data_IF_777919858311
#
_entry.id   IF_777919858311
#
_cell.length_a   1.000
_cell.length_b   1.000
_cell.length_c   1.000
_cell.angle_alpha   90.00
_cell.angle_beta   90.00
_cell.angle_gamma   90.00
#
_symmetry.space_group_name_H-M   'P 1'
#
loop_
_entity.id
_entity.type
_entity.pdbx_description
1 polymer ?
#
# COMPACT_ATOMS: atom_id res chain seq x y z
N UNK A 1 16.08 -44.68 -4.58
CA UNK A 1 16.38 -43.07 -4.39
C UNK A 1 15.51 -42.44 -5.31
N UNK A 2 14.30 -42.01 -4.87
CA UNK A 2 13.26 -41.41 -5.95
C UNK A 2 13.89 -40.03 -6.46
N UNK A 3 14.41 -39.61 -7.69
CA UNK A 3 14.55 -38.58 -7.67
C UNK A 3 12.91 -37.82 -8.11
N UNK A 4 13.02 -36.63 -7.37
CA UNK A 4 11.72 -35.39 -7.43
C UNK A 4 11.89 -35.39 -8.82
N UNK A 5 10.95 -35.71 -9.62
CA UNK A 5 11.31 -34.96 -11.41
C UNK A 5 10.19 -33.49 -10.90
N UNK A 6 10.98 -32.58 -11.22
CA UNK A 6 10.54 -31.28 -10.86
C UNK A 6 9.80 -31.20 -12.03
N UNK A 7 8.57 -30.47 -11.73
CA UNK A 7 7.53 -30.11 -13.10
C UNK A 7 7.26 -28.91 -13.60
N UNK A 8 7.71 -28.78 -15.19
CA UNK A 8 7.88 -27.62 -15.83
C UNK A 8 6.22 -27.04 -16.14
N UNK A 9 5.38 -27.52 -15.53
CA UNK A 9 4.04 -27.46 -16.05
C UNK A 9 4.00 -25.69 -14.99
N UNK A 10 3.22 -24.63 -15.77
CA UNK A 10 3.05 -23.84 -15.24
C UNK A 10 1.51 -23.04 -14.12
N UNK A 11 1.39 -22.94 -13.06
CA UNK A 11 0.35 -22.71 -12.33
C UNK A 11 -0.14 -21.24 -12.95
N UNK A 12 1.05 -20.66 -12.49
CA UNK A 12 0.61 -19.17 -12.88
C UNK A 12 1.76 -18.14 -13.69
N UNK A 13 1.39 -17.74 -15.24
CA UNK A 13 2.34 -17.24 -15.25
C UNK A 13 2.15 -15.37 -15.38
N UNK A 14 3.15 -14.35 -14.14
CA UNK A 14 2.71 -13.55 -13.69
C UNK A 14 4.17 -12.59 -14.29
N UNK A 15 4.63 -12.94 -15.96
CA UNK A 15 5.40 -12.25 -16.52
C UNK A 15 4.95 -10.16 -16.71
N UNK A 16 5.75 -9.51 -16.74
CA UNK A 16 7.43 -9.82 -16.44
C UNK A 16 7.84 -10.26 -14.92
N UNK A 17 7.28 -10.32 -13.80
CA UNK A 17 7.48 -10.56 -12.27
C UNK A 17 8.11 -12.06 -12.02
N UNK A 18 6.73 -12.91 -12.32
CA UNK A 18 7.50 -13.70 -11.57
C UNK A 18 6.32 -15.37 -12.48
N UNK A 19 7.12 -16.64 -12.12
CA UNK A 19 6.65 -17.95 -12.16
C UNK A 19 6.20 -18.38 -11.28
N UNK A 20 4.64 -18.84 -11.45
CA UNK A 20 4.83 -20.44 -10.34
C UNK A 20 4.57 -21.04 -10.49
N UNK A 21 5.23 -22.66 -10.62
CA UNK A 21 5.08 -23.85 -11.19
C UNK A 21 4.25 -24.91 -9.73
N UNK A 22 3.31 -25.86 -10.65
CA UNK A 22 2.45 -26.67 -9.98
C UNK A 22 2.95 -27.50 -8.83
N UNK A 23 4.64 -27.32 -8.97
CA UNK A 23 5.22 -27.89 -7.71
C UNK A 23 5.62 -27.40 -6.43
N UNK A 24 4.86 -25.83 -6.75
CA UNK A 24 5.16 -24.84 -5.81
C UNK A 24 6.56 -24.11 -5.91
N UNK A 25 7.27 -24.59 -7.06
CA UNK A 25 8.43 -23.58 -7.37
C UNK A 25 8.18 -21.96 -7.73
N UNK A 26 8.43 -21.22 -7.08
CA UNK A 26 7.99 -19.80 -8.11
C UNK A 26 9.64 -19.35 -8.22
N UNK A 27 9.67 -18.83 -9.53
CA UNK A 27 10.62 -18.20 -10.17
C UNK A 27 10.67 -16.66 -10.51
N UNK A 28 11.31 -16.22 -10.09
CA UNK A 28 11.53 -14.04 -9.75
C UNK A 28 12.27 -14.21 -11.33
N UNK A 29 11.56 -13.30 -12.27
CA UNK A 29 12.00 -13.18 -13.64
C UNK A 29 12.52 -11.25 -13.52
N UNK A 30 11.98 -10.66 -13.21
CA UNK A 30 12.41 -9.58 -12.34
C UNK A 30 12.37 -9.10 -10.96
N UNK A 31 13.23 -9.56 -10.31
CA UNK A 31 13.58 -8.97 -9.30
C UNK A 31 13.96 -7.73 -8.75
N UNK A 32 13.02 -6.99 -7.61
CA UNK A 32 13.27 -5.57 -6.79
C UNK A 32 14.67 -5.27 -6.98
N UNK A 33 14.83 -3.96 -7.10
CA UNK A 33 16.35 -3.50 -7.14
C UNK A 33 16.26 -2.70 -6.18
N UNK A 34 16.34 -3.74 -4.61
CA UNK A 34 16.90 -3.02 -3.59
C UNK A 34 18.10 -1.86 -3.19
N UNK A 35 17.91 -0.69 -2.62
CA UNK A 35 18.67 0.89 -2.20
C UNK A 35 18.52 0.76 -0.71
N UNK A 36 20.05 0.65 -0.47
CA UNK A 36 20.05 1.08 0.85
C UNK A 36 19.66 2.42 1.66
N UNK A 37 19.37 2.59 2.82
CA UNK A 37 18.58 3.86 3.08
C UNK A 37 19.83 4.84 3.22
N UNK A 38 19.71 6.33 2.74
CA UNK A 38 20.48 6.99 2.16
C UNK A 38 19.75 8.85 2.28
N UNK A 39 20.95 9.61 2.10
CA UNK A 39 20.16 10.98 1.63
C UNK A 39 20.54 11.03 0.53
N UNK A 40 19.23 11.25 -0.41
CA UNK A 40 19.00 11.77 -1.30
C UNK A 40 19.31 13.33 -2.22
N UNK A 41 20.19 13.72 -2.54
CA UNK A 41 20.45 14.64 -2.52
C UNK A 41 19.51 15.60 -3.75
N UNK A 42 19.30 15.07 -4.36
CA UNK A 42 17.60 15.65 -4.95
C UNK A 42 16.76 16.15 -4.23
N UNK A 43 16.04 15.47 -3.42
CA UNK A 43 15.25 15.24 -2.64
C UNK A 43 15.11 16.46 -1.38
N UNK A 44 16.32 16.15 -0.96
CA UNK A 44 17.09 16.46 0.46
C UNK A 44 16.07 15.73 1.21
N UNK A 45 16.10 14.44 0.98
CA UNK A 45 15.27 13.41 1.84
C UNK A 45 16.08 12.49 2.59
N UNK A 46 16.72 12.09 4.49
CA UNK A 46 17.38 11.09 4.87
C UNK A 46 16.18 9.76 4.82
N UNK A 47 16.86 8.94 4.52
CA UNK A 47 15.90 7.56 5.15
C UNK A 47 16.95 6.85 6.27
N UNK A 48 16.33 6.17 6.85
CA UNK A 48 16.36 4.89 7.80
C UNK A 48 15.62 3.61 7.83
N UNK A 49 16.49 2.44 8.14
CA UNK A 49 15.70 1.15 8.14
C UNK A 49 15.78 1.21 9.54
N UNK A 50 14.52 0.60 10.17
CA UNK A 50 14.25 0.63 11.52
C UNK A 50 13.32 -0.87 12.10
N UNK A 51 13.84 -1.34 13.14
CA UNK A 51 13.03 -2.86 13.16
C UNK A 51 11.23 -1.92 14.04
N UNK A 52 10.72 -2.68 13.50
CA UNK A 52 9.07 -2.23 14.57
C UNK A 52 8.56 -3.91 15.10
N UNK A 53 9.46 -5.13 14.21
CA UNK A 53 8.83 -6.54 15.37
C UNK A 53 10.63 -7.49 15.51
N UNK A 54 11.43 -7.17 15.96
CA UNK A 54 12.13 -8.11 16.42
C UNK A 54 12.09 -9.27 16.72
N UNK A 55 10.93 -9.88 17.33
CA UNK A 55 10.57 -11.56 17.33
C UNK A 55 10.31 -11.78 15.88
N UNK A 56 10.07 -11.03 14.63
CA UNK A 56 9.85 -11.66 13.60
C UNK A 56 10.37 -10.86 12.42
N UNK A 57 11.61 -10.12 12.76
CA UNK A 57 12.10 -9.99 12.10
C UNK A 57 11.96 -8.58 11.01
N UNK A 58 10.93 -7.90 11.40
CA UNK A 58 9.92 -7.11 10.67
C UNK A 58 10.58 -5.44 10.82
N UNK A 59 10.84 -5.09 9.95
CA UNK A 59 11.49 -3.73 9.73
C UNK A 59 10.42 -2.52 8.74
N UNK A 60 10.70 -1.23 8.42
CA UNK A 60 10.48 -0.27 7.91
C UNK A 60 11.01 0.86 7.58
N UNK A 61 11.13 1.30 6.50
CA UNK A 61 12.15 2.73 5.91
C UNK A 61 11.28 3.84 6.66
N UNK A 62 12.03 4.72 7.51
CA UNK A 62 11.70 5.59 7.38
C UNK A 62 12.42 6.57 6.68
N UNK A 63 11.45 8.04 6.46
CA UNK A 63 11.73 9.38 5.66
C UNK A 63 11.36 10.27 6.22
N UNK A 64 12.40 11.23 6.47
CA UNK A 64 12.99 12.48 6.63
C UNK A 64 13.27 13.59 5.93
N UNK A 65 12.35 14.83 5.51
CA UNK A 65 13.15 16.00 4.82
C UNK A 65 14.21 16.78 5.83
N UNK A 66 15.05 16.76 5.36
CA UNK A 66 16.22 17.62 6.24
C UNK A 66 16.24 18.97 7.01
N UNK A 67 15.13 19.71 5.87
CA UNK A 67 14.84 20.84 6.39
C UNK A 67 13.82 21.05 7.69
N UNK A 68 14.06 20.10 7.80
CA UNK A 68 13.25 19.81 9.53
C UNK A 68 14.50 19.89 11.12
N UNK A 69 15.85 19.59 10.59
CA UNK A 69 16.90 19.90 11.71
C UNK A 69 16.69 21.20 12.04
N UNK A 70 16.31 21.65 11.09
CA UNK A 70 16.43 23.36 11.72
C UNK A 70 15.83 23.90 12.68
N UNK A 71 14.26 23.38 12.75
CA UNK A 71 13.58 23.39 13.67
C UNK A 71 12.78 22.85 14.69
N UNK A 72 13.37 22.19 15.37
CA UNK A 72 13.30 21.60 16.67
C UNK A 72 11.68 20.78 17.13
N UNK A 73 11.15 22.19 16.60
CA UNK A 73 8.97 22.34 17.33
C UNK A 73 8.44 22.39 16.58
N UNK A 74 9.48 22.07 14.91
CA UNK A 74 8.34 22.23 14.08
C UNK A 74 7.30 20.15 13.99
N UNK A 75 6.28 20.07 13.80
CA UNK A 75 5.86 18.47 13.82
C UNK A 75 5.39 18.58 12.44
N UNK A 76 5.73 17.58 11.23
CA UNK A 76 5.21 16.97 10.27
C UNK A 76 4.17 15.98 9.90
N UNK A 77 3.41 16.13 9.16
CA UNK A 77 2.30 15.20 9.12
C UNK A 77 2.74 13.69 8.98
N UNK A 78 2.17 12.52 9.02
CA UNK A 78 2.72 11.48 9.23
C UNK A 78 2.16 10.56 8.04
N UNK A 79 2.86 9.87 6.93
CA UNK A 79 2.74 8.93 6.12
C UNK A 79 2.74 7.52 6.50
N UNK A 80 1.86 6.77 6.47
CA UNK A 80 2.33 5.21 6.73
C UNK A 80 2.40 4.81 5.43
N UNK A 81 3.14 4.50 4.53
CA UNK A 81 3.07 3.42 3.19
C UNK A 81 3.30 1.97 3.31
N UNK A 82 2.29 1.56 2.73
CA UNK A 82 2.65 -0.18 2.49
C UNK A 82 2.82 -0.44 0.71
N UNK A 83 3.77 -1.16 0.70
CA UNK A 83 3.64 -0.63 -0.79
C UNK A 83 3.11 -2.08 -1.79
N UNK A 84 2.92 -2.02 -3.17
CA UNK A 84 2.45 -3.19 -3.92
C UNK A 84 2.94 -4.45 -4.36
N UNK A 85 2.67 -4.84 -5.21
CA UNK A 85 3.05 -5.88 -5.73
C UNK A 85 2.24 -7.15 -5.01
N UNK A 86 0.78 -6.97 -5.65
CA UNK A 86 -0.06 -8.40 -5.27
C UNK A 86 0.38 -9.55 -4.00
N UNK A 87 0.84 -8.80 -3.01
CA UNK A 87 1.24 -9.59 -1.76
C UNK A 87 2.31 -10.52 -1.96
N UNK A 88 3.30 -10.42 -3.50
CA UNK A 88 4.27 -11.17 -3.31
C UNK A 88 5.17 -10.85 -4.17
N UNK A 89 5.32 -10.11 -4.32
CA UNK A 89 6.73 -9.04 -4.96
C UNK A 89 6.87 -7.77 -4.49
N UNK A 90 8.17 -6.43 -5.09
CA UNK A 90 8.30 -5.61 -4.19
C UNK A 90 8.46 -5.61 -2.69
N UNK A 91 9.12 -4.70 -2.13
CA UNK A 91 9.70 -4.03 -1.01
C UNK A 91 9.54 -2.95 -0.50
N UNK A 92 9.31 -2.77 0.96
CA UNK A 92 9.83 -0.74 1.17
C UNK A 92 11.07 -0.57 0.89
N UNK A 93 12.07 -1.69 0.14
CA UNK A 93 13.38 -0.89 -0.01
C UNK A 93 13.83 -0.97 -1.21
N UNK A 94 13.20 -1.62 -2.41
CA UNK A 94 13.17 -1.25 -3.37
C UNK A 94 12.99 0.19 -4.35
N UNK A 95 13.99 0.23 -5.40
CA UNK A 95 14.35 1.48 -6.34
C UNK A 95 13.47 2.49 -6.54
N UNK A 96 12.23 1.67 -6.62
CA UNK A 96 10.87 2.88 -6.88
C UNK A 96 10.31 3.03 -5.93
N UNK A 97 10.17 2.57 -5.43
CA UNK A 97 9.09 3.05 -4.04
C UNK A 97 9.85 3.75 -2.73
N UNK A 98 11.10 3.92 -2.72
CA UNK A 98 12.14 4.65 -2.49
C UNK A 98 12.13 6.43 -3.16
N UNK A 99 12.23 5.87 -4.66
CA UNK A 99 12.53 7.33 -5.10
C UNK A 99 10.89 7.57 -5.44
N UNK A 100 10.14 7.30 -5.18
CA UNK A 100 8.67 8.08 -4.97
C UNK A 100 8.34 8.36 -4.07
N UNK A 101 9.03 7.59 -2.53
CA UNK A 101 8.37 8.72 -1.10
C UNK A 101 9.71 9.50 -1.23
N UNK A 102 11.24 9.35 -1.71
CA UNK A 102 11.97 10.26 -1.35
C UNK A 102 11.11 12.09 -2.08
N UNK A 103 10.50 12.11 -3.18
CA UNK A 103 9.57 12.76 -4.08
C UNK A 103 8.32 13.27 -3.16
N UNK A 104 7.68 12.35 -2.82
CA UNK A 104 6.61 12.57 -2.11
C UNK A 104 6.89 13.07 -0.41
N UNK A 105 7.60 12.80 0.05
CA UNK A 105 7.91 13.17 1.36
C UNK A 105 8.96 14.83 1.23
N UNK A 106 9.48 14.83 -0.19
CA UNK A 106 9.98 16.15 0.17
C UNK A 106 9.09 17.08 -0.55
N UNK A 107 8.22 16.86 -1.45
CA UNK A 107 7.04 17.99 -2.17
C UNK A 107 5.95 18.45 -1.15
N UNK A 108 5.30 17.37 -0.14
CA UNK A 108 4.40 17.37 0.81
C UNK A 108 4.84 17.83 2.21
N UNK A 109 6.46 17.92 2.60
CA UNK A 109 7.06 18.13 3.57
C UNK A 109 6.51 17.09 5.23
N UNK A 110 6.17 16.04 4.85
CA UNK A 110 5.55 15.23 6.13
C UNK A 110 6.98 13.93 6.36
N UNK A 111 6.87 13.39 7.09
CA UNK A 111 7.42 12.05 7.36
C UNK A 111 6.84 11.09 7.04
N UNK A 112 7.46 9.89 6.64
CA UNK A 112 6.89 8.82 5.74
C UNK A 112 7.75 7.47 6.51
N UNK A 113 6.75 6.39 6.86
CA UNK A 113 7.10 5.35 6.96
C UNK A 113 6.51 4.22 6.19
N UNK A 114 7.72 3.64 5.41
CA UNK A 114 7.27 2.52 4.74
C UNK A 114 7.52 1.18 4.82
N UNK A 115 6.29 0.42 5.28
CA UNK A 115 6.52 -0.59 5.62
C UNK A 115 6.40 -1.85 5.08
N UNK A 116 7.45 -2.83 5.88
CA UNK A 116 8.52 -3.96 5.04
C UNK A 116 7.57 -5.05 5.58
N UNK A 117 6.54 -5.29 4.68
CA UNK A 117 5.44 -6.65 5.44
C UNK A 117 5.98 -7.78 4.72
N UNK A 118 5.88 -8.89 5.53
CA UNK A 118 6.15 -10.54 4.71
C UNK A 118 4.85 -10.86 3.59
N UNK A 119 5.54 -11.42 2.79
CA UNK A 119 4.71 -11.95 1.27
C UNK A 119 4.42 -13.23 1.37
N UNK A 120 3.83 -13.68 0.37
CA UNK A 120 3.21 -14.82 -0.42
C UNK A 120 4.71 -15.67 -1.47
N UNK A 121 4.76 -16.80 -1.46
CA UNK A 121 4.60 -17.56 -0.92
C UNK A 121 5.03 -18.02 0.68
N UNK A 122 5.76 -17.43 0.96
CA UNK A 122 5.87 -17.80 2.44
C UNK A 122 5.16 -17.44 3.54
N UNK A 123 4.49 -16.32 3.42
CA UNK A 123 3.77 -15.33 4.58
C UNK A 123 2.76 -14.99 3.77
N UNK A 124 1.50 -16.03 3.52
CA UNK A 124 0.51 -15.35 2.41
C UNK A 124 -0.43 -14.73 3.20
N UNK A 125 -1.30 -13.71 2.85
CA UNK A 125 -2.68 -12.97 3.46
C UNK A 125 -2.97 -14.22 4.60
N UNK A 126 -3.30 -13.35 6.03
CA UNK A 126 -3.19 -12.48 6.50
C UNK A 126 -2.31 -12.16 6.78
N UNK A 127 -0.73 -12.13 6.60
CA UNK A 127 0.45 -12.26 7.51
C UNK A 127 0.62 -10.83 6.38
N UNK A 128 0.86 -9.82 5.97
CA UNK A 128 0.46 -8.64 5.44
C UNK A 128 -0.35 -8.16 6.46
N UNK A 129 -1.11 -7.97 6.44
CA UNK A 129 -2.13 -7.10 7.01
C UNK A 129 -2.00 -7.37 8.53
N UNK A 130 -1.47 -7.99 9.33
CA UNK A 130 -1.26 -8.49 10.70
C UNK A 130 0.06 -7.84 11.00
N UNK A 131 1.59 -7.91 9.82
CA UNK A 131 2.56 -7.13 10.21
C UNK A 131 2.12 -5.52 9.86
N UNK A 132 1.30 -5.25 8.64
CA UNK A 132 0.86 -4.16 8.76
C UNK A 132 0.21 -3.10 10.10
N UNK A 133 -0.52 -3.82 10.88
CA UNK A 133 -1.06 -3.62 11.68
C UNK A 133 -0.30 -3.50 12.69
N UNK A 134 0.92 -4.50 12.76
CA UNK A 134 1.91 -4.34 14.27
C UNK A 134 2.98 -3.60 14.12
N UNK A 135 2.81 -3.31 12.91
CA UNK A 135 4.15 -1.98 12.28
C UNK A 135 3.01 -0.36 12.63
N UNK A 136 1.74 -0.11 12.39
CA UNK A 136 0.80 0.79 12.92
C UNK A 136 1.06 1.00 14.68
N UNK A 137 0.73 -0.31 15.38
CA UNK A 137 1.02 -0.13 16.40
C UNK A 137 2.19 0.67 17.19
N UNK A 138 3.16 -0.09 16.58
CA UNK A 138 4.87 0.35 16.68
C UNK A 138 4.58 1.98 16.55
N UNK A 139 4.34 2.57 15.04
CA UNK A 139 3.96 3.71 15.24
C UNK A 139 3.54 4.24 16.08
N UNK A 140 2.20 4.30 16.68
CA UNK A 140 1.34 4.81 17.23
C UNK A 140 2.06 4.99 19.32
N UNK A 141 2.81 3.94 19.22
CA UNK A 141 3.89 3.89 20.63
C UNK A 141 4.25 5.33 20.64
N UNK A 142 4.92 5.99 19.61
CA UNK A 142 5.75 7.30 19.47
C UNK A 142 4.87 8.52 19.69
N UNK A 143 3.36 8.35 19.74
CA UNK A 143 2.68 9.59 19.95
C UNK A 143 2.79 10.48 21.48
N UNK A 144 3.27 9.87 22.29
CA UNK A 144 3.40 10.82 24.01
C UNK A 144 4.97 10.97 23.42
N UNK A 145 6.02 11.37 22.11
CA UNK A 145 7.07 11.47 22.59
C UNK A 145 8.30 10.48 22.96
N UNK A 146 7.55 8.86 23.15
CA UNK A 146 8.76 7.72 24.35
C UNK A 146 8.93 6.55 23.45
N UNK A 147 8.76 6.70 22.28
CA UNK A 147 8.83 5.05 21.74
C UNK A 147 10.26 5.20 21.50
N UNK A 148 10.33 4.14 20.46
CA UNK A 148 11.86 3.65 20.53
C UNK A 148 12.36 4.47 19.33
N UNK A 149 11.91 4.64 18.68
CA UNK A 149 12.58 5.94 17.27
C UNK A 149 12.51 7.44 17.65
N UNK A 150 13.66 7.86 17.53
CA UNK A 150 13.50 9.46 17.80
C UNK A 150 13.51 10.49 16.92
N UNK A 151 13.20 9.93 15.63
CA UNK A 151 12.66 10.80 14.26
C UNK A 151 11.41 11.12 14.55
N UNK A 152 10.27 9.89 14.38
CA UNK A 152 8.80 9.60 15.16
C UNK A 152 8.87 10.76 16.50
N UNK A 153 9.58 10.66 17.80
CA UNK A 153 9.19 10.97 18.26
C UNK A 153 9.84 12.43 18.23
N UNK A 154 10.56 12.55 17.65
CA UNK A 154 10.52 14.43 17.56
C UNK A 154 9.90 14.92 16.31
N UNK A 155 9.75 14.63 15.71
CA UNK A 155 9.48 15.09 13.99
C UNK A 155 7.76 14.85 13.14
N UNK A 156 7.18 13.71 13.96
CA UNK A 156 5.96 13.37 13.61
C UNK A 156 4.89 13.86 14.33
N UNK A 157 3.87 14.38 13.98
CA UNK A 157 2.76 14.84 13.98
C UNK A 157 1.62 13.79 14.31
N UNK A 158 1.36 13.13 15.62
CA UNK A 158 -0.06 12.04 15.65
C UNK A 158 -1.57 12.59 15.30
N UNK A 159 -1.26 14.05 15.41
CA UNK A 159 -2.98 14.38 14.97
C UNK A 159 -3.27 15.00 13.27
N UNK A 160 -1.79 14.37 12.58
CA UNK A 160 -2.16 14.34 11.06
C UNK A 160 -1.56 13.10 10.58
N UNK A 161 -2.00 12.06 10.70
CA UNK A 161 -1.77 10.97 10.51
C UNK A 161 -2.37 10.13 8.73
N UNK A 162 -1.97 10.08 7.75
CA UNK A 162 -2.24 9.31 6.63
C UNK A 162 -1.84 7.67 6.58
N UNK A 163 -2.38 7.07 5.78
CA UNK A 163 -2.45 5.52 5.27
C UNK A 163 -2.59 5.73 4.06
N UNK A 164 -1.96 5.00 3.14
CA UNK A 164 -1.33 4.82 1.59
C UNK A 164 -0.85 3.96 1.34
N UNK A 165 -0.77 3.45 0.22
CA UNK A 165 -0.35 2.16 -0.83
C UNK A 165 -0.68 2.10 -2.35
N UNK A 166 -0.24 1.37 -2.72
CA UNK A 166 -0.61 1.14 -4.31
C UNK A 166 -1.41 -0.44 -4.42
N UNK A 167 -1.95 -0.64 -5.18
CA UNK A 167 -2.18 -2.13 -5.38
C UNK A 167 -2.48 -2.42 -4.49
N UNK A 168 -1.92 -3.80 -3.91
CA UNK A 168 -1.80 -4.41 -2.67
C UNK A 168 -1.65 -3.97 -1.30
N UNK A 169 -0.94 -2.68 -1.56
CA UNK A 169 -0.85 -2.04 -0.10
C UNK A 169 -1.81 -0.77 -0.15
N UNK A 170 -2.61 -0.58 -1.02
CA UNK A 170 -3.77 0.09 -1.35
C UNK A 170 -4.95 -0.63 -0.28
N UNK A 171 -5.30 -1.92 -0.74
CA UNK A 171 -6.15 -3.00 -0.25
C UNK A 171 -5.18 -2.68 1.38
N UNK A 172 -4.24 -3.14 1.63
CA UNK A 172 -4.08 -2.77 2.75
C UNK A 172 -4.17 -1.79 3.96
N UNK A 173 -3.99 -0.15 3.34
CA UNK A 173 -4.16 0.78 3.68
C UNK A 173 -5.53 0.71 3.86
N UNK A 174 -6.40 0.26 3.17
CA UNK A 174 -7.80 0.61 3.47
C UNK A 174 -7.96 -0.16 4.69
N UNK A 175 -7.86 -1.72 5.03
CA UNK A 175 -8.16 -2.23 5.69
C UNK A 175 -7.62 -2.42 7.28
N UNK A 176 -6.23 -1.48 7.30
CA UNK A 176 -5.89 -0.84 8.53
C UNK A 176 -6.76 0.65 8.38
N UNK A 177 -7.26 1.43 8.22
CA UNK A 177 -8.05 2.53 8.33
C UNK A 177 -9.67 1.82 8.68
N UNK A 178 -10.13 0.67 8.31
CA UNK A 178 -11.24 -0.12 8.93
C UNK A 178 -10.63 -0.52 10.29
N UNK A 179 -9.87 -0.63 10.32
CA UNK A 179 -8.88 -1.99 11.77
C UNK A 179 -8.98 -0.73 12.82
N UNK A 180 -8.28 0.68 12.29
CA UNK A 180 -8.53 1.35 13.19
C UNK A 180 -9.62 2.18 13.69
N UNK A 181 -10.77 2.06 12.73
CA UNK A 181 -12.06 2.41 13.23
C UNK A 181 -12.41 2.17 14.09
N UNK A 182 -12.25 0.72 14.23
CA UNK A 182 -12.68 -0.44 15.40
C UNK A 182 -11.87 -0.59 16.41
N UNK A 183 -10.91 -1.01 16.32
CA UNK A 183 -10.27 -0.90 17.50
C UNK A 183 -9.14 0.23 18.20
N UNK A 184 -9.26 1.25 17.45
CA UNK A 184 -8.16 2.57 17.30
C UNK A 184 -6.73 2.15 17.74
N UNK A 185 -6.13 3.22 17.63
CA UNK A 185 -4.73 3.62 18.19
C UNK A 185 -4.90 5.13 18.86
N UNK A 186 -4.46 4.33 20.28
CA UNK A 186 -4.20 5.69 21.19
C UNK A 186 -3.38 6.73 20.50
N UNK A 187 -3.64 8.14 20.56
CA UNK A 187 -3.00 8.85 20.63
C UNK A 187 -3.11 9.63 19.14
N UNK A 188 -3.01 8.57 18.23
CA UNK A 188 -3.28 8.99 16.67
C UNK A 188 -4.32 9.83 16.40
N UNK A 189 -4.39 10.20 15.04
CA UNK A 189 -5.97 10.90 14.69
C UNK A 189 -5.85 11.06 13.06
N UNK A 190 -6.55 9.69 12.79
CA UNK A 190 -6.15 9.51 11.18
C UNK A 190 -7.17 10.65 10.32
N UNK A 191 -6.48 11.35 9.74
CA UNK A 191 -7.20 12.64 8.88
C UNK A 191 -7.27 12.01 7.30
N UNK A 192 -6.79 10.40 6.75
CA UNK A 192 -6.60 10.04 5.58
C UNK A 192 -6.30 9.06 5.05
N UNK A 193 -7.08 8.47 3.73
CA UNK A 193 -6.41 7.53 3.43
C UNK A 193 -6.14 7.97 1.88
N UNK A 194 -4.84 7.65 1.26
CA UNK A 194 -4.77 7.80 -0.01
C UNK A 194 -4.40 6.20 -0.66
N UNK A 195 -5.49 6.09 -1.54
CA UNK A 195 -5.30 4.38 -2.14
C UNK A 195 -5.67 5.05 -4.02
N UNK A 196 -4.21 4.16 -3.73
CA UNK A 196 -3.22 4.46 -5.57
C UNK A 196 -3.80 2.74 -6.27
N UNK A 197 -4.78 2.81 -7.00
CA UNK A 197 -5.06 1.68 -7.65
C UNK A 197 -5.30 0.56 -6.99
N UNK A 198 -6.17 0.54 -6.08
CA UNK A 198 -6.38 -0.34 -5.27
C UNK A 198 -6.71 -1.68 -5.73
N UNK A 199 -6.08 -2.64 -4.85
CA UNK A 199 -6.21 -3.78 -5.63
C UNK A 199 -8.07 -4.91 -4.72
N UNK A 200 -8.75 -4.30 -5.10
CA UNK A 200 -10.19 -4.92 -5.16
C UNK A 200 -10.37 -5.66 -6.53
N UNK A 201 -11.42 -6.67 -6.54
CA UNK A 201 -12.59 -7.29 -7.00
C UNK A 201 -13.54 -7.89 -6.39
N UNK A 202 -14.08 -8.76 -7.50
CA UNK A 202 -15.28 -9.51 -6.94
C UNK A 202 -15.30 -10.53 -7.87
N UNK A 203 -16.62 -11.46 -7.80
CA UNK A 203 -16.80 -12.71 -8.13
C UNK A 203 -17.45 -12.63 -9.50
N UNK A 204 -18.06 -11.41 -9.91
CA UNK A 204 -19.03 -11.21 -10.95
C UNK A 204 -18.69 -10.27 -11.24
N UNK A 205 -18.19 -10.01 -12.87
CA UNK A 205 -17.93 -8.08 -13.36
C UNK A 205 -18.87 -7.44 -12.99
N UNK A 206 -18.41 -6.04 -13.08
CA UNK A 206 -19.06 -4.86 -12.72
C UNK A 206 -19.22 -3.82 -14.13
N UNK A 207 -20.07 -3.14 -14.34
CA UNK A 207 -19.49 -2.58 -15.57
C UNK A 207 -18.33 -1.50 -15.36
N UNK A 208 -17.90 -2.05 -16.76
CA UNK A 208 -16.44 -1.27 -17.14
C UNK A 208 -15.38 -2.00 -16.32
N UNK A 209 -15.21 -3.27 -15.72
CA UNK A 209 -14.34 -4.81 -15.52
C UNK A 209 -14.76 -5.85 -16.28
N UNK A 210 -13.67 -6.06 -16.64
CA UNK A 210 -12.91 -7.17 -17.92
C UNK A 210 -14.42 -8.36 -17.19
N UNK A 211 -14.50 -8.69 -18.65
CA UNK A 211 -15.26 -10.39 -18.77
C UNK A 211 -14.51 -11.17 -19.17
N UNK A 212 -13.48 -11.06 -19.41
CA UNK A 212 -12.40 -12.19 -20.11
C UNK A 212 -12.26 -13.32 -19.15
N UNK A 213 -12.98 -14.36 -19.77
CA UNK A 213 -12.30 -15.49 -18.45
C UNK A 213 -11.10 -15.70 -18.46
N UNK A 214 -10.27 -15.64 -19.32
CA UNK A 214 -8.80 -15.84 -19.25
C UNK A 214 -7.50 -15.33 -18.37
N UNK A 215 -8.17 -13.99 -18.53
CA UNK A 215 -7.70 -12.82 -17.53
C UNK A 215 -8.15 -13.03 -16.44
N UNK A 216 -9.70 -12.98 -15.83
CA UNK A 216 -10.36 -13.36 -14.50
C UNK A 216 -9.76 -15.14 -13.72
N UNK A 217 -9.32 -15.91 -14.67
CA UNK A 217 -9.36 -17.22 -14.18
C UNK A 217 -7.34 -16.35 -13.69
N UNK A 218 -6.67 -15.95 -14.73
CA UNK A 218 -5.44 -15.87 -14.30
C UNK A 218 -4.95 -15.03 -12.75
N UNK A 219 -6.10 -14.17 -12.85
CA UNK A 219 -6.13 -13.11 -11.30
C UNK A 219 -6.97 -14.02 -10.08
N UNK A 220 -7.70 -15.02 -10.40
CA UNK A 220 -8.00 -15.60 -9.15
C UNK A 220 -6.93 -16.76 -8.94
N UNK A 221 -6.09 -17.26 -9.47
CA UNK A 221 -4.97 -17.97 -9.62
C UNK A 221 -4.46 -17.07 -8.70
N UNK A 222 -3.45 -15.90 -8.85
CA UNK A 222 -2.90 -14.93 -8.32
C UNK A 222 -3.10 -14.68 -6.43
N UNK A 223 -4.18 -14.89 -6.59
CA UNK A 223 -5.27 -14.32 -5.30
C UNK A 223 -5.20 -15.86 -4.64
N UNK A 224 -5.48 -16.76 -5.34
CA UNK A 224 -5.45 -18.35 -4.49
C UNK A 224 -4.06 -18.78 -3.87
N UNK A 225 -2.63 -18.07 -4.74
CA UNK A 225 -1.43 -18.61 -4.51
C UNK A 225 -0.82 -17.07 -3.59
N UNK A 226 -1.58 -15.92 -3.67
CA UNK A 226 -1.34 -14.86 -2.15
C UNK A 226 -2.34 -15.17 -1.18
N UNK A 227 -3.54 -15.71 -1.20
CA UNK A 227 -4.46 -15.25 -0.20
C UNK A 227 -5.23 -16.92 0.01
N UNK A 228 -4.05 -18.54 0.45
CA UNK A 228 -5.37 -19.75 0.14
C UNK A 228 -6.11 -19.77 0.93
N UNK A 229 -6.39 -19.37 2.07
CA UNK A 229 -7.44 -19.21 2.96
C UNK A 229 -8.57 -18.91 2.70
N UNK A 230 -8.84 -17.72 1.97
CA UNK A 230 -9.89 -17.03 1.50
C UNK A 230 -10.62 -18.24 -0.15
N UNK A 231 -11.73 -18.46 -0.03
CA UNK A 231 -11.95 -19.44 -1.41
C UNK A 231 -12.74 -18.43 -2.55
N UNK A 232 -12.86 -17.12 -2.55
CA UNK A 232 -13.72 -16.76 -3.34
C UNK A 232 -13.55 -14.79 -3.23
N UNK A 233 -13.61 -14.48 -4.40
CA UNK A 233 -13.57 -12.57 -4.71
C UNK A 233 -14.42 -11.89 -3.97
N UNK A 234 -15.59 -12.45 -3.35
CA UNK A 234 -16.25 -11.60 -2.51
C UNK A 234 -16.30 -11.40 -1.10
N UNK A 235 -14.88 -12.33 -0.77
CA UNK A 235 -14.95 -11.82 0.14
C UNK A 235 -14.22 -10.36 0.84
N UNK A 236 -14.83 -9.40 2.07
CA UNK A 236 -14.38 -8.68 2.43
C UNK A 236 -13.18 -7.52 2.46
N UNK A 237 -12.10 -8.50 2.14
CA UNK A 237 -10.85 -8.59 1.71
C UNK A 237 -10.55 -8.37 0.64
N UNK A 238 -11.21 -8.58 -0.31
CA UNK A 238 -10.92 -8.16 -1.99
C UNK A 238 -12.45 -7.22 -2.27
N UNK A 239 -13.45 -7.31 -1.84
CA UNK A 239 -15.02 -6.63 -2.96
C UNK A 239 -15.24 -6.07 -1.04
N UNK A 240 -14.91 -4.92 -1.12
CA UNK A 240 -14.98 -4.25 0.31
C UNK A 240 -16.80 -4.19 0.17
N UNK A 241 -17.38 -4.45 -1.11
CA UNK A 241 -18.98 -3.90 -0.71
C UNK A 241 -19.83 -4.81 0.00
N UNK A 242 -18.60 -6.09 0.36
CA UNK A 242 -19.66 -7.40 1.10
C UNK A 242 -19.01 -6.86 2.90
N UNK A 243 -18.48 -6.06 3.05
CA UNK A 243 -17.58 -5.40 4.35
C UNK A 243 -18.90 -4.96 5.18
N UNK A 244 -19.57 -6.13 6.20
CA UNK A 244 -20.29 -5.58 6.92
C UNK A 244 -19.80 -4.11 7.97
N UNK A 245 -18.50 -4.08 8.31
CA UNK A 245 -17.65 -3.02 8.68
C UNK A 245 -17.79 -1.67 8.34
N UNK A 246 -17.84 -1.45 6.96
CA UNK A 246 -16.85 -0.87 5.87
C UNK A 246 -17.67 0.98 6.59
N UNK A 247 -18.58 0.94 7.35
CA UNK A 247 -19.02 2.04 7.88
C UNK A 247 -17.93 2.63 9.00
N UNK A 248 -17.81 1.72 9.45
CA UNK A 248 -16.16 2.35 10.60
C UNK A 248 -15.51 2.48 9.68
N UNK A 249 -15.13 2.80 8.63
CA UNK A 249 -13.95 3.38 8.11
C UNK A 249 -13.35 4.65 9.16
N UNK A 250 -12.13 4.26 9.75
CA UNK A 250 -12.14 5.63 10.99
C UNK A 250 -11.63 6.80 10.27
N UNK A 251 -11.40 6.74 8.77
CA UNK A 251 -10.50 8.21 8.66
C UNK A 251 -11.42 9.22 8.58
N UNK A 252 -11.00 10.64 8.09
CA UNK A 252 -11.75 11.66 7.60
C UNK A 252 -12.39 11.50 6.46
N UNK A 253 -11.07 11.53 5.33
CA UNK A 253 -10.88 11.67 4.32
C UNK A 253 -10.20 10.33 3.58
N UNK A 254 -11.32 9.92 1.94
CA UNK A 254 -10.10 9.38 1.26
C UNK A 254 -10.16 9.57 -0.14
N UNK A 255 -8.69 9.66 -0.65
CA UNK A 255 -8.75 10.14 -1.82
C UNK A 255 -7.94 8.67 -3.05
N UNK A 256 -8.78 8.42 -4.20
CA UNK A 256 -9.29 7.07 -5.17
C UNK A 256 -8.10 7.46 -5.84
N UNK A 257 -6.60 7.35 -6.75
CA UNK A 257 -6.62 6.91 -8.03
C UNK A 257 -6.95 6.00 -8.57
N UNK A 258 -7.45 6.24 -10.06
CA UNK A 258 -7.66 5.18 -10.38
C UNK A 258 -7.03 5.98 -12.29
N UNK A 259 -6.55 4.73 -12.68
CA UNK A 259 -6.02 5.20 -14.13
C UNK A 259 -7.20 3.93 -15.31
N UNK A 260 -7.21 5.16 -16.32
CA UNK A 260 -8.03 4.54 -17.63
C UNK A 260 -8.01 3.17 -18.28
N UNK A 261 -6.42 2.49 -18.18
CA UNK A 261 -6.19 1.77 -19.00
C UNK A 261 -6.12 0.65 -17.29
N UNK A 262 -6.25 0.36 -16.57
CA UNK A 262 -6.44 -0.07 -15.50
C UNK A 262 -7.31 -1.05 -15.44
N UNK A 263 -7.57 -2.47 -15.23
CA UNK A 263 -7.73 -3.44 -14.88
C UNK A 263 -8.91 -3.37 -14.09
N UNK A 264 -8.19 -2.61 -12.89
CA UNK A 264 -8.82 -2.29 -11.59
C UNK A 264 -9.57 -1.17 -11.50
N UNK A 265 -9.24 -0.52 -12.48
CA UNK A 265 -10.37 1.13 -12.84
C UNK A 265 -11.31 1.26 -12.10
N UNK A 266 -12.42 -0.04 -12.73
CA UNK A 266 -13.64 0.19 -12.15
C UNK A 266 -14.32 -0.31 -11.09
N UNK A 267 -13.19 -1.23 -9.88
CA UNK A 267 -13.33 -1.58 -8.47
C UNK A 267 -13.35 0.01 -7.99
N UNK A 268 -12.03 0.83 -8.13
CA UNK A 268 -11.87 2.06 -7.33
C UNK A 268 -13.21 2.98 -7.65
N UNK A 269 -13.52 2.87 -8.99
CA UNK A 269 -14.72 4.09 -9.17
C UNK A 269 -15.94 3.50 -8.58
N UNK A 270 -16.47 2.11 -7.80
CA UNK A 270 -17.05 1.40 -7.79
C UNK A 270 -16.89 1.71 -5.82
N UNK A 271 -15.88 1.56 -5.25
CA UNK A 271 -15.58 1.68 -3.98
C UNK A 271 -16.02 3.53 -3.44
N UNK A 272 -15.66 3.65 -4.39
CA UNK A 272 -16.12 5.28 -3.68
C UNK A 272 -17.80 5.50 -3.96
N UNK A 273 -18.36 5.03 -4.75
CA UNK A 273 -19.75 5.10 -4.65
C UNK A 273 -20.48 4.08 -3.80
N UNK A 274 -19.84 2.83 -3.28
CA UNK A 274 -20.19 1.95 -2.02
C UNK A 274 -19.92 3.37 -0.81
N UNK A 275 -18.77 3.98 -0.49
CA UNK A 275 -18.80 4.63 0.59
C UNK A 275 -19.63 5.49 0.92
N UNK A 276 -20.17 6.26 -0.62
CA UNK A 276 -21.39 7.00 -0.65
C UNK A 276 -22.58 6.51 -0.36
N UNK A 277 -22.68 5.70 -0.85
CA UNK A 277 -24.56 4.78 -0.51
C UNK A 277 -24.73 4.17 1.08
N UNK A 278 -23.69 3.85 1.74
CA UNK A 278 -24.00 3.34 2.96
C UNK A 278 -23.72 4.85 3.80
N UNK A 279 -23.17 5.97 2.89
CA UNK A 279 -23.55 7.14 4.37
C UNK A 279 -22.37 7.20 5.15
N UNK A 280 -20.83 6.64 4.58
CA UNK A 280 -20.05 6.52 5.11
C UNK A 280 -19.35 8.44 5.79
N UNK A 281 -19.78 8.56 6.73
CA UNK A 281 -19.45 9.94 7.40
C UNK A 281 -18.52 11.09 6.76
N UNK A 282 -17.02 10.33 5.99
CA UNK A 282 -16.27 11.24 5.41
C UNK A 282 -15.93 11.51 4.06
N UNK A 283 -15.29 12.13 3.34
CA UNK A 283 -15.50 12.35 2.19
C UNK A 283 -14.57 12.24 1.39
N UNK A 284 -15.06 11.43 0.43
CA UNK A 284 -14.20 10.69 -0.93
C UNK A 284 -14.06 11.39 -1.80
N UNK A 285 -13.15 11.48 -2.57
CA UNK A 285 -12.51 12.15 -4.30
C UNK A 285 -11.95 11.26 -4.20
N UNK A 286 -12.48 10.97 -6.15
CA UNK A 286 -11.62 9.98 -6.88
C UNK A 286 -10.71 11.10 -7.99
N UNK A 287 -9.55 10.51 -8.18
CA UNK A 287 -8.61 11.28 -9.45
C UNK A 287 -8.45 9.95 -10.29
N UNK A 288 -9.09 10.51 -11.48
CA UNK A 288 -8.98 9.39 -12.81
C UNK A 288 -8.02 10.05 -13.41
N UNK A 289 -6.76 9.10 -14.08
CA UNK A 289 -5.76 9.23 -14.98
C UNK A 289 -6.16 8.96 -16.08
N UNK A 290 -5.91 9.73 -17.76
CA UNK A 290 -6.14 9.30 -19.00
C UNK A 290 -5.09 8.84 -19.54
N UNK A 291 -5.36 7.70 -20.27
CA UNK A 291 -4.12 6.91 -21.14
C UNK A 291 -3.18 6.15 -20.26
N UNK A 292 -3.13 6.31 -18.94
CA UNK A 292 -2.10 5.81 -18.45
C UNK A 292 -2.38 4.19 -17.64
N UNK A 293 -2.04 3.39 -17.33
CA UNK A 293 -2.01 1.65 -16.61
C UNK A 293 -2.03 2.05 -15.30
N UNK A 294 -1.70 0.28 -14.98
CA UNK A 294 -1.61 0.32 -13.40
C UNK A 294 -0.46 0.56 -13.12
N UNK A 295 -0.17 1.19 -11.70
CA UNK A 295 1.20 2.07 -10.77
C UNK A 295 1.92 2.75 -11.81
N UNK A 296 1.37 3.30 -12.99
CA UNK A 296 2.16 4.09 -14.43
C UNK A 296 3.23 5.29 -13.21
N UNK A 297 2.62 5.51 -12.26
CA UNK A 297 3.54 6.53 -11.16
C UNK A 297 4.80 6.36 -10.77
N UNK A 298 5.19 5.22 -10.48
CA UNK A 298 6.09 4.21 -10.11
C UNK A 298 7.11 3.84 -11.40
N UNK A 299 6.38 4.04 -12.46
CA UNK A 299 7.45 3.32 -13.83
C UNK A 299 7.98 4.57 -14.50
N UNK A 300 7.14 5.52 -14.46
CA UNK A 300 7.35 6.64 -15.53
C UNK A 300 7.50 7.87 -14.59
N UNK A 301 8.13 8.09 -13.67
CA UNK A 301 7.76 9.01 -12.61
C UNK A 301 8.25 10.65 -12.82
N UNK A 302 8.13 11.08 -14.22
CA UNK A 302 8.81 12.36 -14.64
C UNK A 302 7.71 12.21 -15.66
N UNK A 303 6.59 11.78 -15.87
CA UNK A 303 5.73 12.26 -17.06
C UNK A 303 5.23 13.47 -16.22
N UNK A 304 4.01 14.06 -17.37
CA UNK A 304 3.03 14.84 -16.97
C UNK A 304 2.16 14.55 -16.50
N UNK A 305 1.60 13.22 -16.45
CA UNK A 305 0.68 12.99 -15.38
C UNK A 305 1.37 11.90 -14.05
N UNK A 306 1.95 11.61 -13.98
CA UNK A 306 2.78 11.36 -12.16
C UNK A 306 3.26 12.70 -12.12
N UNK A 307 3.58 13.86 -12.41
CA UNK A 307 3.30 14.70 -12.05
C UNK A 307 2.47 15.40 -11.38
N UNK A 308 1.27 15.60 -11.92
CA UNK A 308 -0.21 15.86 -11.79
C UNK A 308 -0.97 14.76 -10.97
N UNK A 309 -0.34 13.59 -10.76
CA UNK A 309 -0.66 12.65 -9.73
C UNK A 309 0.16 12.98 -8.40
N UNK A 310 1.22 13.11 -8.76
CA UNK A 310 1.88 13.68 -7.27
C UNK A 310 1.89 15.09 -6.49
N UNK A 311 1.40 16.10 -7.29
CA UNK A 311 0.56 16.89 -7.33
C UNK A 311 -0.32 16.98 -6.41
N UNK A 312 -1.58 16.45 -7.04
CA UNK A 312 -2.52 15.26 -6.13
C UNK A 312 -2.88 14.91 -5.12
N UNK A 313 -1.69 14.27 -4.40
CA UNK A 313 -1.44 13.13 -3.53
C UNK A 313 -1.02 14.92 -2.13
N UNK A 314 -0.02 15.41 -2.93
CA UNK A 314 0.62 16.07 -1.94
C UNK A 314 -0.50 17.29 -1.40
N UNK A 315 -1.39 18.11 -2.57
CA UNK A 315 -2.11 18.80 -2.18
C UNK A 315 -3.25 18.20 -1.11
N UNK A 316 -4.03 16.94 -1.70
CA UNK A 316 -3.95 16.12 -0.11
C UNK A 316 -4.02 15.61 1.45
N UNK A 317 -2.49 15.94 1.04
CA UNK A 317 -1.99 15.48 2.44
C UNK A 317 -1.91 16.73 3.19
N UNK A 318 -1.82 17.76 2.64
CA UNK A 318 -1.64 19.40 2.70
C UNK A 318 -2.54 20.29 3.20
N UNK A 319 -3.84 19.75 2.80
CA UNK A 319 -5.05 20.56 3.39
C UNK A 319 -5.64 19.94 5.08
#
# INVERSE_FOLDING_TARGET
MDTTKSSSEIYIDFSPNLIVYKDGRVEQLNGSVFVPPSLDPKTNVESKDTPYSLANNLTLRLYLPKNTHQNNNQKLPLLVYFHGGAFCIESAFSSIYHSFLNSLVSKANIIAASVEYRQAPDNPVPFPHDDSWTALKWVASHSNGKGPDDWLNRHADFQRVFFSGDSAGANIAHHMGLRYGLDKLEGVDLNGIVLCHPYYWGENPIAGETDDANLREKLDKLRRFTCPAIKGFDDPLFNPAFDPNLRCLGSKRVLIFVAELDFLRARGWYFAEILKKIGWGGHVEVMETKGEGHCFFLANPTSENSVAFLKKFVDFMNQ
#
